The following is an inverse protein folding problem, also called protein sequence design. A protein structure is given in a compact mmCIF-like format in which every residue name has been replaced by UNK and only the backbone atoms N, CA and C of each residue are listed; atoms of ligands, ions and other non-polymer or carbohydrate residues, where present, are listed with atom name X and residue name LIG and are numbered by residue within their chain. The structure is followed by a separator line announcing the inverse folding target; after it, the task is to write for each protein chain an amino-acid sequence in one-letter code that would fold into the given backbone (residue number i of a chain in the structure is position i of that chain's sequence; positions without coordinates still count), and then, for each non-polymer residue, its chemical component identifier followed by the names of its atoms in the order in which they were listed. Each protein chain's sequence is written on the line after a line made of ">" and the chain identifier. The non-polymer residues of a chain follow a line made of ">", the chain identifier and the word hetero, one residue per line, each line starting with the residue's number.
data_IF_552077365493
#
_entry.id   IF_552077365493
#
_cell.length_a   1.000
_cell.length_b   1.000
_cell.length_c   1.000
_cell.angle_alpha   90.00
_cell.angle_beta   90.00
_cell.angle_gamma   90.00
#
_symmetry.space_group_name_H-M   'P 1'
#
loop_
_entity.id
_entity.type
_entity.pdbx_description
1 polymer ?
#
# COMPACT_ATOMS: atom_id res chain seq x y z
N UNK A 1 16.77 -3.62 24.74
CA UNK A 1 15.28 -3.42 24.77
C UNK A 1 15.05 -2.06 24.57
N UNK A 2 16.01 -1.20 24.07
CA UNK A 2 16.04 -0.09 23.13
C UNK A 2 15.38 -0.03 21.54
N UNK A 3 15.79 -1.01 21.05
CA UNK A 3 15.83 -1.84 19.79
C UNK A 3 14.79 -2.06 19.23
N UNK A 4 13.91 -3.18 20.36
CA UNK A 4 12.56 -3.36 20.56
C UNK A 4 11.34 -2.85 20.49
N UNK A 5 11.61 -1.85 21.23
CA UNK A 5 10.49 -0.46 21.23
C UNK A 5 10.79 0.29 20.04
N UNK A 6 11.70 0.91 19.48
CA UNK A 6 11.45 1.42 18.02
C UNK A 6 11.36 0.84 17.14
N UNK A 7 11.53 -0.46 17.48
CA UNK A 7 11.34 -1.29 16.20
C UNK A 7 9.25 -1.54 16.42
N UNK A 8 9.28 -1.45 17.50
CA UNK A 8 7.48 -1.29 17.53
C UNK A 8 6.35 -0.21 17.31
N UNK A 9 7.42 0.84 17.83
CA UNK A 9 7.20 2.03 17.26
C UNK A 9 6.82 2.48 15.82
N UNK A 10 8.13 1.80 15.05
CA UNK A 10 8.07 2.05 13.67
C UNK A 10 7.06 1.31 12.99
N UNK A 11 6.81 0.11 13.54
CA UNK A 11 5.32 -0.97 13.14
C UNK A 11 3.95 -0.46 13.29
N UNK A 12 3.89 0.36 14.41
CA UNK A 12 2.23 1.33 14.59
C UNK A 12 2.55 2.26 13.33
N UNK A 13 3.52 3.39 13.63
CA UNK A 13 3.86 4.35 12.52
C UNK A 13 3.47 4.06 11.09
N UNK A 14 3.87 3.00 10.83
CA UNK A 14 3.83 2.02 9.36
C UNK A 14 2.28 1.90 8.77
N UNK A 15 1.68 1.13 9.83
CA UNK A 15 0.54 0.71 10.45
C UNK A 15 -0.42 1.70 10.53
N UNK A 16 -0.48 2.55 11.08
CA UNK A 16 -1.08 3.71 10.97
C UNK A 16 -1.17 4.48 9.21
N UNK A 17 0.00 4.74 8.48
CA UNK A 17 0.09 5.25 7.64
C UNK A 17 -0.46 4.16 6.35
N UNK A 18 -0.58 3.00 6.55
CA UNK A 18 -1.34 1.90 5.81
C UNK A 18 -2.65 1.98 5.64
N UNK A 19 -3.19 1.91 7.27
CA UNK A 19 -4.70 2.45 7.30
C UNK A 19 -5.10 3.63 6.50
N UNK A 20 -4.42 4.54 6.97
CA UNK A 20 -4.61 6.02 6.24
C UNK A 20 -4.82 5.85 4.95
N UNK A 21 -3.70 5.02 3.87
CA UNK A 21 -3.73 5.29 2.98
C UNK A 21 -4.57 4.08 2.00
N UNK A 22 -5.05 3.16 2.91
CA UNK A 22 -6.53 2.20 2.40
C UNK A 22 -7.65 2.84 2.35
N UNK A 23 -7.75 4.02 3.52
CA UNK A 23 -8.92 4.77 3.22
C UNK A 23 -9.30 6.24 2.83
N UNK A 24 -8.01 6.43 1.89
CA UNK A 24 -7.81 7.47 0.76
C UNK A 24 -8.01 6.56 -0.68
N UNK A 25 -7.38 5.68 -0.47
CA UNK A 25 -7.78 4.70 -1.75
C UNK A 25 -9.02 4.32 -1.85
N UNK A 26 -9.48 4.35 -1.04
CA UNK A 26 -11.23 3.72 -1.17
C UNK A 26 -12.20 5.07 -1.02
N UNK A 27 -11.93 5.68 -0.69
CA UNK A 27 -12.38 7.60 -1.26
C UNK A 27 -12.79 7.67 -2.29
N UNK A 28 -10.59 8.09 -3.00
CA UNK A 28 -10.59 8.36 -4.11
C UNK A 28 -11.05 7.29 -5.18
N UNK A 29 -10.97 5.93 -4.91
CA UNK A 29 -11.98 4.99 -5.90
C UNK A 29 -13.39 5.65 -6.44
N UNK A 30 -14.09 5.54 -4.72
CA UNK A 30 -15.48 5.82 -4.53
C UNK A 30 -15.65 6.98 -5.58
N UNK A 31 -14.98 8.75 -5.46
CA UNK A 31 -15.22 9.41 -6.15
C UNK A 31 -15.46 9.53 -7.23
N UNK A 32 -14.04 8.46 -7.95
CA UNK A 32 -14.09 8.15 -9.25
C UNK A 32 -14.78 7.50 -9.84
N UNK A 33 -15.34 6.12 -9.53
CA UNK A 33 -16.52 5.46 -9.50
C UNK A 33 -18.09 5.96 -9.98
N UNK A 34 -18.47 7.19 -9.02
CA UNK A 34 -19.53 7.77 -8.79
C UNK A 34 -19.55 9.01 -10.40
N UNK A 35 -18.48 9.62 -10.91
CA UNK A 35 -18.49 10.55 -11.74
C UNK A 35 -18.24 9.99 -13.13
N UNK A 36 -18.11 8.33 -13.02
CA UNK A 36 -18.07 7.51 -14.40
C UNK A 36 -17.17 6.79 -14.74
N UNK A 37 -15.93 7.16 -14.19
CA UNK A 37 -15.05 6.41 -14.76
C UNK A 37 -14.82 4.84 -14.66
N UNK A 38 -14.04 4.40 -15.65
CA UNK A 38 -14.59 2.66 -15.34
C UNK A 38 -13.66 2.55 -14.23
N UNK A 39 -14.08 1.03 -13.52
CA UNK A 39 -14.12 0.87 -12.26
C UNK A 39 -12.43 0.14 -12.11
N UNK A 40 -11.44 -0.18 -13.09
CA UNK A 40 -10.30 -0.39 -13.26
C UNK A 40 -9.76 0.85 -13.24
N UNK A 41 -9.96 1.71 -14.59
CA UNK A 41 -9.19 3.11 -14.31
C UNK A 41 -9.37 3.78 -12.52
N UNK A 42 -10.60 3.71 -12.43
CA UNK A 42 -10.63 4.57 -11.11
C UNK A 42 -9.76 3.49 -10.14
N UNK A 43 -9.37 2.77 -9.60
CA UNK A 43 -8.81 1.88 -8.78
C UNK A 43 -7.15 1.78 -9.31
N UNK A 44 -6.88 1.76 -10.27
CA UNK A 44 -5.57 1.86 -10.64
C UNK A 44 -4.99 3.81 -10.14
N UNK A 45 -5.88 4.71 -10.33
CA UNK A 45 -5.50 6.10 -10.20
C UNK A 45 -5.53 6.35 -8.90
N UNK A 46 -6.53 5.59 -7.51
CA UNK A 46 -6.67 5.90 -6.66
C UNK A 46 -5.55 5.15 -6.07
N UNK A 47 -4.95 3.48 -6.52
CA UNK A 47 -3.88 3.23 -5.49
C UNK A 47 -2.69 4.18 -5.94
N UNK A 48 -2.69 4.52 -7.02
CA UNK A 48 -1.66 5.79 -7.49
C UNK A 48 -1.47 6.56 -6.34
N UNK A 49 -2.36 7.53 -6.42
CA UNK A 49 -2.41 8.49 -5.36
C UNK A 49 -1.94 8.33 -3.91
N UNK A 50 -2.46 7.20 -3.79
CA UNK A 50 -2.43 5.98 -2.32
C UNK A 50 -0.59 5.54 -2.03
N UNK A 51 -0.28 5.65 -3.14
CA UNK A 51 1.21 5.19 -3.14
C UNK A 51 1.90 6.50 -2.87
N UNK A 52 1.88 7.36 -3.27
CA UNK A 52 2.67 8.46 -3.34
C UNK A 52 2.10 9.49 -2.07
N UNK A 53 0.32 9.33 -1.68
CA UNK A 53 0.63 9.60 0.04
C UNK A 53 1.55 8.53 0.96
N UNK A 54 2.10 7.25 0.71
CA UNK A 54 2.78 6.53 1.54
C UNK A 54 3.89 6.69 1.29
N UNK A 55 4.55 7.22 0.26
CA UNK A 55 5.82 7.62 -0.25
C UNK A 55 5.90 8.55 0.60
N UNK A 56 5.61 10.08 0.57
CA UNK A 56 5.53 11.09 1.29
C UNK A 56 5.36 11.19 3.16
N UNK A 57 4.80 9.85 3.32
CA UNK A 57 4.70 10.00 5.00
C UNK A 57 5.63 8.99 5.35
N UNK A 58 5.75 7.85 4.98
CA UNK A 58 6.34 6.80 5.05
C UNK A 58 8.19 7.47 5.35
N UNK A 59 8.60 8.42 4.09
CA UNK A 59 10.16 9.13 3.94
C UNK A 59 10.02 9.43 5.09
N UNK A 60 9.03 10.44 5.87
CA UNK A 60 8.99 11.23 6.90
C UNK A 60 9.21 10.81 8.44
N UNK A 61 8.36 9.48 8.37
CA UNK A 61 7.81 9.14 9.19
C UNK A 61 8.75 7.70 10.08
N UNK A 62 9.03 6.84 9.24
CA UNK A 62 9.63 5.87 9.17
C UNK A 62 11.07 5.74 8.91
N UNK A 63 11.64 6.55 7.25
CA UNK A 63 12.69 6.21 7.26
C UNK A 63 13.44 7.60 7.48
N UNK A 64 13.66 8.26 8.85
CA UNK A 64 14.75 9.32 9.55
C UNK A 64 15.71 8.79 10.20
N UNK A 65 15.82 7.15 10.18
CA UNK A 65 16.50 6.58 11.42
C UNK A 65 17.63 6.16 10.89
N UNK A 66 18.26 5.66 9.18
CA UNK A 66 19.45 5.41 8.98
C UNK A 66 19.85 5.95 7.21
N UNK A 67 20.82 6.72 7.46
CA UNK A 67 21.23 7.53 6.61
C UNK A 67 21.95 6.80 5.55
N UNK A 68 22.44 5.39 5.64
CA UNK A 68 23.37 4.89 4.74
C UNK A 68 22.72 4.02 3.51
N UNK A 69 20.97 3.79 4.23
CA UNK A 69 20.48 2.55 3.47
C UNK A 69 18.81 3.26 2.94
N UNK A 70 19.00 4.46 2.90
CA UNK A 70 17.48 5.10 2.42
C UNK A 70 17.24 4.89 0.99
N UNK A 71 18.30 5.10 -0.14
CA UNK A 71 18.31 5.18 -1.77
C UNK A 71 17.65 3.23 -1.78
N UNK A 72 18.15 2.44 -0.97
CA UNK A 72 17.70 0.86 -1.41
C UNK A 72 16.83 0.62 -0.80
N UNK A 73 16.23 1.32 0.75
CA UNK A 73 14.93 0.95 0.86
C UNK A 73 13.92 1.80 0.17
N UNK A 74 14.11 2.74 -0.27
CA UNK A 74 13.04 3.63 -0.94
C UNK A 74 13.10 2.45 -2.20
N UNK A 75 13.98 2.57 -3.49
CA UNK A 75 13.86 1.60 -4.66
C UNK A 75 13.18 0.46 -4.02
N UNK A 76 13.36 -0.33 -3.13
CA UNK A 76 12.67 -1.84 -2.63
C UNK A 76 10.76 -1.00 -2.45
N UNK A 77 11.08 0.23 -1.41
CA UNK A 77 9.13 0.10 -1.35
C UNK A 77 8.53 0.52 -2.60
N UNK A 78 8.97 1.70 -3.59
CA UNK A 78 8.67 1.63 -5.36
C UNK A 78 8.63 0.44 -5.91
N UNK A 79 9.24 -0.53 -5.75
CA UNK A 79 8.98 -1.72 -6.75
C UNK A 79 7.92 -2.36 -6.09
N UNK A 80 7.89 -2.45 -4.49
CA UNK A 80 6.77 -3.21 -3.97
C UNK A 80 5.56 -2.86 -4.71
N UNK A 81 5.22 -1.27 -4.02
CA UNK A 81 4.23 -0.77 -5.16
C UNK A 81 3.71 -0.52 -5.88
N UNK A 82 4.57 -1.14 -6.97
CA UNK A 82 4.75 -1.15 -8.11
C UNK A 82 3.88 -2.91 -8.42
N UNK A 83 4.39 -3.40 -7.92
CA UNK A 83 3.71 -5.04 -7.93
C UNK A 83 2.65 -5.02 -7.16
N UNK A 84 2.18 -4.25 -6.10
CA UNK A 84 0.86 -3.70 -5.31
C UNK A 84 -0.22 -3.41 -6.46
N UNK A 85 0.60 -2.84 -7.17
CA UNK A 85 -0.48 -2.00 -8.43
C UNK A 85 -1.21 -2.93 -9.38
N UNK A 86 -0.26 -3.91 -9.69
CA UNK A 86 -0.27 -4.72 -10.61
C UNK A 86 -1.49 -5.96 -9.84
N UNK A 87 -0.98 -5.78 -8.82
CA UNK A 87 -1.88 -7.37 -8.36
C UNK A 87 -3.24 -6.27 -8.27
N UNK A 88 -3.41 -5.29 -7.81
CA UNK A 88 -4.94 -4.57 -7.22
C UNK A 88 -5.42 -4.60 -8.79
N UNK A 89 -4.48 -4.44 -9.78
CA UNK A 89 -5.34 -3.95 -11.11
C UNK A 89 -6.01 -5.92 -11.82
N UNK A 90 -5.16 -6.46 -11.65
CA UNK A 90 -5.65 -7.81 -11.81
C UNK A 90 -6.58 -8.08 -11.23
N UNK A 91 -6.61 -8.28 -9.49
CA UNK A 91 -7.75 -8.42 -8.99
C UNK A 91 -9.17 -8.20 -9.07
N UNK A 92 -9.23 -6.33 -9.27
CA UNK A 92 -10.11 -5.76 -9.78
C UNK A 92 -10.82 -6.03 -10.90
N UNK A 93 -10.26 -6.33 -12.01
CA UNK A 93 -10.62 -7.15 -13.08
C UNK A 93 -11.20 -8.73 -13.39
N UNK A 94 -10.41 -9.37 -12.48
CA UNK A 94 -10.71 -10.62 -12.14
C UNK A 94 -12.11 -10.98 -11.68
N UNK A 95 -11.88 -9.97 -9.94
CA UNK A 95 -13.60 -10.20 -9.31
C UNK A 95 -14.60 -9.37 -10.03
N UNK A 96 -14.70 -8.08 -10.90
CA UNK A 96 -15.60 -7.33 -11.25
C UNK A 96 -15.89 -8.28 -12.63
N UNK A 97 -15.37 -8.69 -13.40
CA UNK A 97 -15.37 -9.00 -14.50
C UNK A 97 -16.43 -10.74 -14.71
N UNK A 98 -15.60 -11.36 -13.49
CA UNK A 98 -16.10 -12.64 -13.68
C UNK A 98 -16.63 -13.20 -12.47
N UNK A 99 -17.06 -12.47 -11.33
CA UNK A 99 -17.66 -12.73 -10.08
C UNK A 99 -18.97 -12.01 -9.96
N UNK A 100 -18.84 -10.72 -10.60
CA UNK A 100 -20.10 -10.21 -10.81
C UNK A 100 -19.97 -9.30 -9.03
N UNK A 101 -19.40 -8.99 -8.42
CA UNK A 101 -19.40 -8.29 -7.04
C UNK A 101 -19.34 -7.13 -7.37
N UNK A 102 -20.71 -6.26 -6.39
CA UNK A 102 -20.62 -5.13 -6.16
C UNK A 102 -19.54 -4.21 -6.45
N UNK A 103 -19.07 -3.14 -6.88
CA UNK A 103 -17.73 -2.64 -7.33
C UNK A 103 -16.99 -1.61 -6.10
N UNK A 104 -18.17 -1.47 -4.68
CA UNK A 104 -17.55 -0.51 -3.78
C UNK A 104 -17.18 -2.12 -2.81
N UNK A 105 -18.02 -3.21 -2.78
CA UNK A 105 -17.41 -4.16 -1.41
C UNK A 105 -16.38 -4.97 -2.23
N UNK A 106 -15.94 -5.28 -3.38
CA UNK A 106 -15.13 -5.86 -4.10
C UNK A 106 -13.67 -4.45 -3.80
N UNK A 107 -13.85 -3.40 -4.01
CA UNK A 107 -12.73 -2.55 -3.83
C UNK A 107 -12.62 -2.53 -2.26
N UNK A 108 -13.42 -3.04 -1.15
CA UNK A 108 -12.62 -3.37 -0.04
C UNK A 108 -12.25 -4.66 0.41
N UNK A 109 -12.77 -5.57 -0.40
CA UNK A 109 -11.95 -7.06 -0.44
C UNK A 109 -10.38 -7.00 -1.03
N UNK A 110 -10.36 -6.14 -2.20
CA UNK A 110 -9.26 -5.94 -3.18
C UNK A 110 -8.24 -5.05 -1.95
N UNK A 111 -8.98 -4.16 -1.23
CA UNK A 111 -8.28 -3.26 -0.71
C UNK A 111 -7.00 -3.87 0.20
N UNK A 112 -8.15 -4.65 1.14
CA UNK A 112 -7.46 -5.45 2.50
C UNK A 112 -6.23 -6.72 2.20
N UNK A 113 -6.64 -7.39 0.90
CA UNK A 113 -5.74 -8.42 0.28
C UNK A 113 -4.23 -8.00 -0.26
N UNK A 114 -4.40 -6.91 -0.99
CA UNK A 114 -3.31 -6.13 -0.72
C UNK A 114 -2.61 -5.64 0.08
N UNK A 115 -3.98 -4.90 0.97
CA UNK A 115 -2.60 -4.61 2.50
C UNK A 115 -2.11 -5.97 3.34
N UNK A 116 -2.61 -6.98 3.31
CA UNK A 116 -2.08 -8.18 3.75
C UNK A 116 -0.66 -8.36 2.47
N UNK A 117 -0.61 -8.59 1.56
CA UNK A 117 0.22 -8.74 0.92
C UNK A 117 1.68 -8.01 1.01
N UNK A 118 1.35 -6.74 0.87
CA UNK A 118 2.23 -5.75 1.19
C UNK A 118 3.02 -5.38 2.52
N UNK A 119 1.95 -5.83 3.95
CA UNK A 119 2.15 -6.21 4.59
C UNK A 119 3.56 -7.09 5.06
N UNK A 120 3.04 -8.32 4.62
CA UNK A 120 4.26 -9.49 4.57
C UNK A 120 4.89 -9.63 3.56
N UNK A 121 5.19 -8.62 2.67
CA UNK A 121 6.27 -8.40 1.59
C UNK A 121 7.24 -6.83 2.44
N UNK A 122 6.81 -6.27 2.64
CA UNK A 122 7.73 -5.50 3.46
C UNK A 122 8.13 -5.92 4.27
N UNK A 123 7.75 -6.72 5.51
CA UNK A 123 8.25 -7.54 6.27
C UNK A 123 9.60 -8.53 6.02
N UNK A 124 9.47 -9.12 4.85
CA UNK A 124 9.89 -10.63 4.53
C UNK A 124 10.92 -9.78 3.92
N UNK A 125 11.08 -8.54 3.24
CA UNK A 125 11.67 -7.93 1.93
C UNK A 125 12.96 -6.44 2.34
N UNK A 126 11.62 -5.60 2.66
CA UNK A 126 11.90 -4.08 2.59
C UNK A 126 12.58 -3.97 4.29
N UNK A 127 11.84 -4.72 5.23
CA UNK A 127 12.47 -4.55 6.58
C UNK A 127 13.40 -5.50 7.06
N UNK A 128 13.45 -6.20 6.19
CA UNK A 128 14.73 -7.60 6.70
C UNK A 128 15.83 -7.04 7.52
N UNK A 129 15.92 -6.93 8.91
CA UNK A 129 17.71 -6.53 8.88
C UNK A 129 18.46 -7.75 8.31
N UNK A 130 19.43 -7.47 7.49
CA UNK A 130 20.82 -7.28 7.14
C UNK A 130 21.16 -7.92 8.90
N UNK A 131 21.20 -9.54 9.42
CA UNK A 131 22.45 -10.38 10.03
C UNK A 131 23.54 -9.81 9.80
N UNK A 132 24.05 -8.90 10.25
CA UNK A 132 25.93 -9.00 10.32
C UNK A 132 26.44 -9.77 10.65
#
# INVERSE_FOLDING_TARGET
>A
MESKVVELINIIKFSIVGVSNTLLNFVIFILLNNIGINYILASIIAYSISIINSYFWNSRLVFKYDNKNKKSILIKFIILNLIGLSINAVLMATLVGVLAIKKIGEMFIVSLLVMCINYILNKIWVFKKESI
#
